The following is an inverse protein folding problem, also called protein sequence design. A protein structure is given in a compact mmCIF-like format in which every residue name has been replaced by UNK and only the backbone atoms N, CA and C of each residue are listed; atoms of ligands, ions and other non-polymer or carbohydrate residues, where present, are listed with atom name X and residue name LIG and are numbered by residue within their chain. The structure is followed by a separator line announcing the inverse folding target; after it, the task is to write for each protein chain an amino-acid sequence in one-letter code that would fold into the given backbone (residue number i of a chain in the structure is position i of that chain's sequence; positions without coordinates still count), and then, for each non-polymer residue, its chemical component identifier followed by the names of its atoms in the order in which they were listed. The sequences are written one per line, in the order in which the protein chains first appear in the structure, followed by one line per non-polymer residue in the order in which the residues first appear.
data_IF_681671052210
#
_entry.id   IF_681671052210
#
_cell.length_a   1.000
_cell.length_b   1.000
_cell.length_c   1.000
_cell.angle_alpha   90.00
_cell.angle_beta   90.00
_cell.angle_gamma   90.00
#
_symmetry.space_group_name_H-M   'P 1'
#
loop_
_entity.id
_entity.type
_entity.pdbx_description
1 polymer ?
#
# COMPACT_ATOMS: atom_id res chain seq x y z
N UNK A 1 7.17 -18.19 -10.34
CA UNK A 1 6.21 -16.88 -9.58
C UNK A 1 5.53 -15.87 -10.58
N UNK A 2 4.33 -15.79 -10.72
CA UNK A 2 3.91 -14.61 -11.74
C UNK A 2 3.80 -13.08 -10.29
N UNK A 3 4.94 -12.38 -10.27
CA UNK A 3 4.61 -11.00 -9.72
C UNK A 3 3.37 -10.37 -10.33
N UNK A 4 2.16 -10.60 -9.23
CA UNK A 4 0.67 -10.18 -9.82
C UNK A 4 0.89 -8.94 -8.71
N UNK A 5 1.59 -7.29 -9.17
CA UNK A 5 1.28 -6.26 -8.94
C UNK A 5 -0.27 -5.71 -8.98
N UNK A 6 -0.42 -5.01 -7.96
CA UNK A 6 -1.78 -4.31 -7.25
C UNK A 6 -1.68 -3.28 -7.74
N UNK A 7 -2.51 -2.11 -8.17
CA UNK A 7 -2.52 -1.38 -9.11
C UNK A 7 -3.18 -0.04 -7.78
N UNK A 8 -2.40 0.60 -7.51
CA UNK A 8 -3.43 1.56 -6.03
C UNK A 8 -3.03 3.07 -6.98
N UNK A 9 -3.59 4.29 -6.38
CA UNK A 9 -3.12 5.59 -6.80
C UNK A 9 -3.24 6.57 -5.26
N UNK A 10 -1.80 7.66 -5.61
CA UNK A 10 -1.65 8.60 -4.64
C UNK A 10 -2.63 9.79 -4.86
N UNK A 11 -2.56 10.82 -3.79
CA UNK A 11 -2.87 11.92 -3.77
C UNK A 11 -3.54 12.60 -5.29
N UNK A 12 -2.50 13.05 -6.14
CA UNK A 12 -2.84 13.05 -7.29
C UNK A 12 -3.31 12.19 -8.82
N UNK A 13 -3.91 11.01 -8.06
CA UNK A 13 -4.46 10.25 -9.12
C UNK A 13 -3.26 9.65 -9.71
N UNK A 14 -1.92 9.31 -9.18
CA UNK A 14 -0.96 9.15 -10.23
C UNK A 14 -0.98 7.36 -9.62
N UNK A 15 -1.13 6.11 -10.39
CA UNK A 15 -0.95 4.44 -10.56
C UNK A 15 0.45 4.98 -9.50
N UNK A 16 0.50 3.75 -8.63
CA UNK A 16 1.73 3.07 -7.79
C UNK A 16 1.31 1.47 -8.10
N UNK A 17 2.14 0.91 -8.38
CA UNK A 17 2.25 -0.23 -8.54
C UNK A 17 2.94 -1.16 -7.57
N UNK A 18 1.96 -2.03 -6.50
CA UNK A 18 2.73 -2.47 -5.28
C UNK A 18 2.52 -4.10 -4.99
N UNK A 19 3.75 -4.94 -4.86
CA UNK A 19 3.79 -6.06 -4.30
C UNK A 19 3.39 -6.46 -3.64
N UNK A 20 2.43 -7.20 -3.21
CA UNK A 20 1.08 -7.64 -2.51
C UNK A 20 1.70 -8.14 -1.15
N UNK A 21 2.77 -8.63 -1.62
CA UNK A 21 3.95 -9.88 -0.65
C UNK A 21 5.03 -8.87 -0.09
N UNK A 22 4.76 -7.71 -0.37
CA UNK A 22 5.83 -6.40 0.14
C UNK A 22 4.74 -5.61 1.35
N UNK A 23 3.64 -5.56 1.31
CA UNK A 23 3.11 -5.20 2.00
C UNK A 23 2.73 -5.49 3.76
N UNK A 24 3.06 -4.70 4.56
CA UNK A 24 3.83 -5.55 5.75
C UNK A 24 2.21 -4.93 7.16
N UNK A 25 2.09 -3.75 6.17
CA UNK A 25 0.30 -3.45 7.06
C UNK A 25 -0.21 -2.24 6.09
N UNK A 26 -1.47 -2.22 6.54
CA UNK A 26 -2.61 -0.86 6.05
C UNK A 26 -2.87 -0.05 6.95
N UNK A 27 -2.95 1.29 7.05
CA UNK A 27 -3.44 2.18 8.50
C UNK A 27 -4.50 2.71 7.75
N UNK A 28 -5.58 2.75 8.38
CA UNK A 28 -6.88 3.13 8.10
C UNK A 28 -6.94 4.81 8.56
N UNK A 29 -6.92 6.00 7.43
CA UNK A 29 -6.27 7.78 7.59
C UNK A 29 -8.07 7.84 8.07
N UNK A 30 -7.85 8.67 8.85
CA UNK A 30 -9.25 9.79 9.22
C UNK A 30 -10.30 10.09 8.33
N UNK A 31 -9.39 10.24 6.92
CA UNK A 31 -10.01 11.02 5.98
C UNK A 31 -9.90 10.17 4.55
N UNK A 32 -10.82 10.13 4.05
CA UNK A 32 -10.85 9.08 2.58
C UNK A 32 -9.50 8.41 2.33
N UNK A 33 -8.99 7.03 2.35
CA UNK A 33 -7.96 6.36 1.98
C UNK A 33 -7.12 5.91 3.19
N UNK A 34 -5.71 5.86 2.83
CA UNK A 34 -5.25 4.72 3.55
C UNK A 34 -3.74 5.05 3.20
N UNK A 35 -2.75 4.61 4.77
CA UNK A 35 -1.43 4.16 4.52
C UNK A 35 -1.08 3.09 4.32
N UNK A 36 -0.32 2.88 3.53
CA UNK A 36 0.36 1.23 2.95
C UNK A 36 1.83 1.45 3.39
N UNK A 37 2.12 0.68 4.39
CA UNK A 37 3.55 0.09 4.95
C UNK A 37 4.02 -1.21 4.35
N UNK A 38 5.39 -0.79 3.74
CA UNK A 38 6.12 -2.30 2.94
C UNK A 38 7.03 -2.77 3.74
N UNK A 39 7.52 -3.33 3.74
CA UNK A 39 8.64 -3.80 4.60
C UNK A 39 9.55 -4.05 3.78
N UNK A 40 10.20 -3.39 3.96
CA UNK A 40 11.58 -2.92 3.26
C UNK A 40 12.59 -3.32 4.48
N UNK A 41 13.86 -4.16 3.96
CA UNK A 41 15.13 -3.78 4.76
C UNK A 41 15.91 -3.22 4.38
N UNK A 42 15.65 -1.97 5.37
CA UNK A 42 16.81 -0.67 5.21
C UNK A 42 17.36 -1.01 7.02
N UNK A 43 18.72 -0.93 6.47
CA UNK A 43 19.70 -0.51 7.53
C UNK A 43 19.03 0.23 9.31
N UNK A 44 18.14 1.28 8.56
CA UNK A 44 17.75 1.37 10.04
C UNK A 44 16.09 1.18 10.35
N UNK A 45 15.96 0.28 9.93
CA UNK A 45 14.18 -0.38 10.25
C UNK A 45 13.33 0.21 10.32
N UNK A 46 13.25 1.20 9.10
CA UNK A 46 12.12 1.90 8.95
C UNK A 46 11.26 2.00 8.01
N UNK A 47 10.09 0.92 7.78
CA UNK A 47 9.26 0.92 6.52
C UNK A 47 8.67 1.77 5.68
N UNK A 48 8.65 1.66 4.85
CA UNK A 48 8.31 2.72 3.36
C UNK A 48 6.75 2.68 3.32
N UNK A 49 6.66 3.74 4.03
CA UNK A 49 5.08 4.08 4.04
C UNK A 49 4.61 5.23 2.75
N UNK A 50 3.59 5.01 2.20
CA UNK A 50 2.99 5.97 1.13
C UNK A 50 1.48 5.70 1.28
N UNK A 51 0.57 6.85 1.16
CA UNK A 51 -0.55 7.29 0.77
C UNK A 51 -0.79 6.72 0.16
N UNK A 52 -2.37 6.35 0.07
CA UNK A 52 -3.45 5.96 -1.09
C UNK A 52 -4.91 6.10 -0.96
N UNK A 53 -5.46 7.00 -2.09
CA UNK A 53 -6.50 7.42 -2.23
C UNK A 53 -7.85 6.13 -1.63
N UNK A 54 -7.03 4.82 -2.26
CA UNK A 54 -7.99 3.64 -2.03
C UNK A 54 -8.53 3.63 -0.65
N UNK A 55 -9.54 2.88 -0.19
CA UNK A 55 -10.16 2.67 1.21
C UNK A 55 -9.38 1.71 1.54
N UNK A 56 -9.67 1.80 3.06
CA UNK A 56 -9.08 0.11 3.24
C UNK A 56 -9.91 -0.73 2.81
N UNK A 57 -10.68 -1.11 2.74
CA UNK A 57 -11.90 -1.88 2.50
C UNK A 57 -11.50 -2.27 0.67
N UNK A 58 -11.19 -1.39 0.03
CA UNK A 58 -11.03 -1.75 -1.33
C UNK A 58 -9.72 -2.39 -1.25
N UNK A 59 -8.90 -2.41 -0.53
CA UNK A 59 -7.57 -2.50 -0.94
C UNK A 59 -7.06 -3.86 -0.38
N UNK A 60 -7.78 -4.63 1.45
CA UNK A 60 -8.31 -5.62 1.80
C UNK A 60 -8.75 -6.59 0.69
N UNK A 61 -9.95 -5.86 0.07
CA UNK A 61 -10.96 -6.71 -0.93
C UNK A 61 -9.88 -7.25 -2.05
N UNK A 62 -8.38 -6.76 -2.54
CA UNK A 62 -7.73 -6.73 -3.52
C UNK A 62 -6.41 -8.02 -3.05
N UNK A 63 -6.56 -7.84 -1.66
CA UNK A 63 -5.22 -9.03 -0.67
C UNK A 63 -6.03 -10.21 -1.01
N UNK A 64 -7.18 -10.09 -0.97
CA UNK A 64 -8.10 -11.66 -0.27
C UNK A 64 -8.10 -12.48 -1.27
#
# INVERSE_FOLDING_TARGET
MICKFIELHDSDNEPILINPSWIACIEKNSDEGCSVRLGVSSDGGIAYSKYVIESYETIKNLLC
#
